data_IF_942960022177
#
_entry.id   IF_942960022177
#
_cell.length_a   1.000
_cell.length_b   1.000
_cell.length_c   1.000
_cell.angle_alpha   90.00
_cell.angle_beta   90.00
_cell.angle_gamma   90.00
#
_symmetry.space_group_name_H-M   'P 1'
#
loop_
_entity.id
_entity.type
_entity.pdbx_description
1 polymer ?
#
# COMPACT_ATOMS: atom_id res chain seq x y z
N UNK A 1 7.36 -4.57 20.67
CA UNK A 1 6.00 -5.05 20.41
C UNK A 1 6.35 -6.08 19.08
N UNK A 2 6.24 -7.77 18.42
CA UNK A 2 6.66 -8.26 17.56
C UNK A 2 5.45 -8.30 17.04
N UNK A 3 6.07 -8.19 15.63
CA UNK A 3 5.07 -8.12 14.69
C UNK A 3 5.26 -9.51 14.54
N UNK A 4 3.62 -10.42 14.10
CA UNK A 4 3.71 -11.73 13.68
C UNK A 4 3.07 -11.66 12.48
N UNK A 5 4.14 -12.41 10.95
CA UNK A 5 3.90 -12.08 10.37
C UNK A 5 2.93 -13.55 10.19
N UNK A 6 2.46 -14.46 10.65
CA UNK A 6 1.68 -15.62 10.72
C UNK A 6 0.18 -14.74 10.57
N UNK A 7 0.21 -13.89 11.51
CA UNK A 7 -1.19 -12.96 11.57
C UNK A 7 -1.64 -12.53 10.28
N UNK A 8 -1.00 -11.85 9.66
CA UNK A 8 -0.50 -11.91 7.99
C UNK A 8 -1.65 -13.08 7.31
N UNK A 9 -0.65 -14.28 7.43
CA UNK A 9 -0.79 -15.31 6.49
C UNK A 9 -2.37 -15.67 6.65
N UNK A 10 -2.79 -15.98 8.42
CA UNK A 10 -3.79 -16.29 8.71
C UNK A 10 -4.82 -15.54 8.04
N UNK A 11 -4.60 -14.48 8.10
CA UNK A 11 -5.89 -12.54 7.48
C UNK A 11 -6.31 -13.41 6.33
N UNK A 12 -5.03 -13.22 5.61
CA UNK A 12 -5.22 -13.29 3.77
C UNK A 12 -5.37 -14.73 3.50
N UNK A 13 -5.64 -15.75 4.04
CA UNK A 13 -5.68 -17.04 4.02
C UNK A 13 -7.06 -17.04 3.79
N UNK A 14 -7.91 -16.37 5.04
CA UNK A 14 -9.19 -16.47 5.30
C UNK A 14 -10.06 -16.29 4.17
N UNK A 15 -11.21 -16.28 4.03
CA UNK A 15 -12.32 -16.40 2.88
C UNK A 15 -12.69 -14.38 2.98
N UNK A 16 -12.24 -14.04 4.16
CA UNK A 16 -12.64 -12.79 4.01
C UNK A 16 -11.43 -11.91 3.21
N UNK A 17 -10.32 -12.02 3.83
CA UNK A 17 -8.63 -11.59 3.31
C UNK A 17 -8.39 -11.97 1.73
N UNK A 18 -9.03 -13.12 1.42
CA UNK A 18 -8.88 -13.18 -0.25
C UNK A 18 -9.89 -12.31 -0.99
N UNK A 19 -10.90 -12.13 -0.39
CA UNK A 19 -12.10 -10.45 -0.82
C UNK A 19 -11.01 -9.53 -0.65
N UNK A 20 -10.59 -9.06 0.31
CA UNK A 20 -9.78 -7.88 0.43
C UNK A 20 -8.85 -7.91 -0.52
N UNK A 21 -7.89 -9.05 -0.86
CA UNK A 21 -6.93 -8.93 -1.84
C UNK A 21 -7.85 -9.03 -3.44
N UNK A 22 -7.98 -9.65 -3.51
CA UNK A 22 -9.41 -8.95 -5.31
C UNK A 22 -9.94 -7.91 -5.76
N UNK A 23 -10.70 -7.06 -4.28
CA UNK A 23 -10.82 -5.95 -3.91
C UNK A 23 -9.69 -4.99 -4.41
N UNK A 24 -8.24 -5.15 -3.55
CA UNK A 24 -7.22 -4.10 -3.89
C UNK A 24 -6.39 -4.53 -4.77
N UNK A 25 -6.27 -5.53 -5.25
CA UNK A 25 -5.31 -6.06 -6.75
C UNK A 25 -5.87 -4.88 -7.70
N UNK A 26 -7.73 -5.25 -7.66
CA UNK A 26 -8.04 -3.93 -8.48
C UNK A 26 -7.63 -2.80 -8.87
N UNK A 27 -7.89 -2.41 -7.31
CA UNK A 27 -7.22 -0.74 -7.14
C UNK A 27 -5.65 -1.03 -7.82
N UNK A 28 -4.95 -1.42 -7.47
CA UNK A 28 -3.71 -1.83 -7.93
C UNK A 28 -3.35 -1.48 -9.36
N UNK A 29 -4.30 -2.31 -10.18
CA UNK A 29 -4.33 -2.72 -11.04
C UNK A 29 -4.99 -1.42 -12.12
N UNK A 30 -5.59 -0.52 -11.53
CA UNK A 30 -6.33 0.30 -12.31
C UNK A 30 -5.51 2.00 -12.05
N UNK A 31 -4.51 1.87 -10.98
CA UNK A 31 -3.70 2.90 -10.81
C UNK A 31 -2.06 2.29 -11.41
N UNK A 32 -1.92 1.11 -11.72
CA UNK A 32 -0.83 0.19 -12.91
C UNK A 32 -1.32 -0.24 -13.84
N UNK A 33 -1.98 0.13 -14.91
CA UNK A 33 -2.52 -0.81 -16.04
C UNK A 33 -1.66 -1.82 -16.80
N UNK A 34 -0.30 -1.21 -16.57
CA UNK A 34 1.15 -1.50 -17.34
C UNK A 34 1.77 -2.49 -16.53
N UNK A 35 2.29 -3.70 -16.33
CA UNK A 35 3.50 -4.38 -15.84
C UNK A 35 4.38 -4.97 -16.80
N UNK A 36 4.06 -4.89 -17.59
CA UNK A 36 5.24 -5.23 -18.73
C UNK A 36 6.33 -4.45 -18.66
N UNK A 37 7.65 -5.30 -19.13
CA UNK A 37 8.97 -4.74 -18.48
C UNK A 37 9.06 -3.81 -17.71
N UNK A 38 8.85 -3.88 -16.41
CA UNK A 38 8.98 -3.51 -15.45
C UNK A 38 9.48 -4.26 -14.44
N UNK A 39 10.33 -3.30 -13.36
CA UNK A 39 11.49 -3.85 -12.52
C UNK A 39 10.34 -2.99 -10.90
N UNK A 40 9.60 -4.12 -10.55
CA UNK A 40 8.59 -3.98 -9.01
C UNK A 40 9.35 -4.15 -8.32
N UNK A 41 9.35 -3.69 -6.92
CA UNK A 41 9.86 -4.37 -5.61
C UNK A 41 8.34 -4.56 -4.69
N UNK A 42 8.21 -5.14 -3.82
CA UNK A 42 6.87 -4.87 -2.91
C UNK A 42 7.79 -5.42 -1.68
N UNK A 43 7.62 -4.19 -0.57
CA UNK A 43 8.20 -3.79 1.02
C UNK A 43 6.47 -4.32 1.78
N UNK A 44 7.51 -5.61 2.81
CA UNK A 44 5.76 -5.57 3.59
C UNK A 44 5.21 -6.91 3.35
N UNK A 45 4.15 -7.32 3.37
CA UNK A 45 3.55 -8.17 3.29
C UNK A 45 1.96 -7.79 2.37
N UNK A 46 2.74 -8.04 1.16
CA UNK A 46 2.38 -7.15 -0.26
C UNK A 46 2.27 -8.85 -1.30
N UNK A 47 2.39 -9.54 -0.80
CA UNK A 47 2.50 -10.81 -1.92
C UNK A 47 1.44 -11.31 -2.36
N UNK A 48 0.34 -11.11 -1.68
CA UNK A 48 -0.68 -12.02 -2.25
C UNK A 48 -1.62 -11.04 -3.17
N UNK A 49 -1.50 -9.53 -3.14
CA UNK A 49 -1.67 -8.47 -4.35
C UNK A 49 -0.93 -8.71 -5.62
N UNK A 50 0.41 -8.82 -5.60
CA UNK A 50 0.93 -9.27 -6.96
C UNK A 50 1.34 -10.75 -7.48
N UNK A 51 0.96 -11.58 -6.85
CA UNK A 51 1.01 -13.01 -7.48
C UNK A 51 -0.06 -13.28 -8.46
N UNK A 52 -1.33 -12.40 -8.45
CA UNK A 52 -2.10 -12.33 -9.62
C UNK A 52 -1.32 -11.98 -10.77
N UNK A 53 -0.49 -11.08 -10.94
CA UNK A 53 0.15 -10.81 -11.38
C UNK A 53 1.53 -10.86 -12.48
N UNK A 54 2.05 -12.08 -11.13
CA UNK A 54 3.58 -12.31 -11.64
C UNK A 54 3.94 -12.87 -12.70
N UNK A 55 2.88 -13.36 -13.97
CA UNK A 55 3.73 -13.46 -14.91
C UNK A 55 4.19 -12.30 -16.00
N UNK A 56 3.81 -11.30 -15.59
CA UNK A 56 3.86 -9.90 -15.90
C UNK A 56 4.66 -9.10 -16.09
N UNK A 57 5.80 -9.45 -15.02
CA UNK A 57 6.72 -8.93 -14.67
C UNK A 57 7.89 -9.35 -15.19
N UNK A 58 8.91 -7.73 -15.38
CA UNK A 58 10.41 -8.34 -16.25
C UNK A 58 10.94 -8.72 -14.73
N UNK A 59 11.18 -8.19 -13.49
CA UNK A 59 11.96 -8.42 -12.13
C UNK A 59 10.48 -7.96 -11.06
N UNK A 60 10.64 -8.70 -10.21
CA UNK A 60 9.44 -8.60 -8.94
C UNK A 60 10.19 -9.41 -7.57
N UNK A 61 10.60 -8.11 -6.45
CA UNK A 61 11.41 -8.91 -5.51
C UNK A 61 10.76 -8.04 -4.35
N UNK A 62 10.43 -9.11 -3.19
CA UNK A 62 9.57 -9.08 -2.36
C UNK A 62 10.81 -8.89 -0.97
N UNK A 63 10.47 -7.68 -0.25
CA UNK A 63 11.55 -6.99 0.62
C UNK A 63 10.97 -7.23 1.68
N UNK A 64 11.47 -7.79 2.93
CA UNK A 64 10.61 -8.49 3.94
C UNK A 64 11.35 -7.89 5.58
N UNK A 65 10.53 -6.63 5.67
CA UNK A 65 11.24 -6.16 7.44
C UNK A 65 11.51 -7.29 8.13
N UNK A 66 12.66 -7.34 8.77
CA UNK A 66 13.04 -8.39 9.52
C UNK A 66 12.36 -8.64 10.28
N UNK A 67 12.00 -7.04 11.22
CA UNK A 67 11.31 -7.32 12.26
C UNK A 67 9.61 -8.26 12.08
N UNK A 68 8.97 -8.42 11.07
CA UNK A 68 8.07 -9.23 10.33
C UNK A 68 8.79 -10.36 11.31
N UNK A 69 9.90 -11.29 10.81
CA UNK A 69 10.59 -12.25 10.48
C UNK A 69 10.08 -12.76 9.68
N UNK A 70 11.29 -14.09 9.30
CA UNK A 70 11.79 -14.47 7.90
C UNK A 70 10.29 -15.37 7.11
N UNK A 71 9.95 -15.20 5.84
CA UNK A 71 8.41 -15.93 5.09
C UNK A 71 9.52 -16.26 3.89
N UNK A 72 8.91 -17.97 3.58
CA UNK A 72 9.57 -18.01 2.33
C UNK A 72 8.53 -18.41 0.97
N UNK A 73 8.55 -17.24 0.12
CA UNK A 73 7.37 -17.45 -0.68
C UNK A 73 7.97 -17.02 -2.21
N UNK A 74 6.98 -18.27 -3.16
CA UNK A 74 6.33 -18.92 -2.65
C UNK A 74 6.89 -20.10 -2.08
N UNK A 75 6.11 -21.02 -1.63
CA UNK A 75 6.36 -22.27 -1.25
C UNK A 75 6.76 -23.10 -1.35
N UNK A 76 6.38 -23.39 -2.96
CA UNK A 76 6.45 -24.63 -3.96
C UNK A 76 7.41 -24.14 -4.91
N UNK A 77 7.92 -23.02 -4.59
CA UNK A 77 9.22 -22.76 -5.84
C UNK A 77 10.36 -22.08 -5.38
N UNK A 78 11.65 -21.22 -5.88
CA UNK A 78 12.41 -20.54 -5.33
C UNK A 78 12.36 -19.72 -4.76
N UNK A 79 12.39 -19.16 -3.06
CA UNK A 79 12.19 -18.25 -2.55
C UNK A 79 12.47 -16.80 -3.37
N UNK A 80 11.37 -16.08 -3.14
CA UNK A 80 11.35 -14.83 -3.97
C UNK A 80 11.32 -13.74 -2.63
N UNK A 81 11.66 -13.99 -1.45
CA UNK A 81 11.27 -13.38 -0.43
C UNK A 81 12.63 -12.50 0.20
N UNK A 82 13.26 -11.34 0.66
CA UNK A 82 14.63 -11.32 1.17
C UNK A 82 14.00 -10.58 2.64
N UNK A 83 14.75 -10.88 3.34
CA UNK A 83 14.89 -9.99 4.78
C UNK A 83 15.64 -8.81 4.49
N UNK A 84 15.62 -7.70 4.76
CA UNK A 84 15.20 -6.44 4.62
C UNK A 84 15.78 -5.57 5.83
N UNK A 85 16.78 -4.54 6.28
CA UNK A 85 16.37 -3.31 6.83
C UNK A 85 15.89 -2.32 5.89
N UNK A 86 14.58 -1.88 6.48
CA UNK A 86 13.17 -0.94 5.64
C UNK A 86 14.09 0.00 5.59
N UNK A 87 14.86 0.46 6.28
CA UNK A 87 15.78 1.68 6.52
C UNK A 87 17.29 1.99 5.07
N UNK A 88 17.71 0.50 4.99
CA UNK A 88 18.91 0.88 3.92
C UNK A 88 18.56 -0.70 2.95
N UNK A 89 18.01 -0.61 1.95
CA UNK A 89 17.44 -1.46 1.22
C UNK A 89 18.42 -2.28 0.23
N UNK A 90 18.75 -3.78 0.27
CA UNK A 90 19.55 -4.12 -0.74
C UNK A 90 19.41 -4.50 -2.27
N UNK A 91 19.07 -3.16 -2.92
CA UNK A 91 18.90 -2.46 -3.89
C UNK A 91 19.61 -1.61 -4.79
N UNK A 92 19.95 -1.05 -5.66
CA UNK A 92 20.85 -0.27 -6.22
C UNK A 92 19.87 0.97 -6.28
N UNK A 93 20.49 2.37 -6.39
CA UNK A 93 19.97 3.56 -6.80
C UNK A 93 19.22 3.89 -8.12
N UNK A 94 18.21 4.10 -8.58
CA UNK A 94 17.67 3.84 -9.62
C UNK A 94 17.38 2.20 -10.43
N UNK A 95 17.19 1.58 -9.69
CA UNK A 95 16.92 0.23 -9.65
C UNK A 95 15.59 -0.36 -10.02
N UNK A 96 14.29 0.63 -9.43
CA UNK A 96 13.43 -0.18 -9.42
C UNK A 96 12.36 1.02 -10.22
N UNK A 97 11.01 0.40 -11.03
CA UNK A 97 10.08 1.32 -11.54
C UNK A 97 8.85 1.65 -10.77
N UNK A 98 8.58 0.49 -9.71
CA UNK A 98 7.10 0.99 -9.04
C UNK A 98 7.74 0.37 -7.81
N UNK A 99 7.30 0.43 -6.39
CA UNK A 99 7.70 0.24 -5.10
C UNK A 99 6.14 -0.01 -4.69
N UNK A 100 6.06 -0.99 -4.50
CA UNK A 100 4.29 -1.54 -3.88
C UNK A 100 4.81 -1.22 -2.18
N UNK A 101 4.03 -0.95 -1.38
CA UNK A 101 4.12 -0.46 0.19
C UNK A 101 2.81 -1.31 0.53
N UNK A 102 2.64 -2.45 1.07
CA UNK A 102 1.34 -3.08 1.62
C UNK A 102 2.02 -3.13 3.21
N UNK A 103 1.38 -3.35 4.42
CA UNK A 103 1.50 -3.53 5.97
C UNK A 103 2.53 -3.52 6.33
N UNK A 104 3.27 -2.35 5.84
CA UNK A 104 4.83 -1.87 6.12
C UNK A 104 4.74 -0.54 6.82
N UNK A 105 4.49 0.69 6.24
CA UNK A 105 4.62 2.12 6.96
C UNK A 105 3.81 2.03 8.26
N UNK A 106 2.90 1.25 8.65
CA UNK A 106 1.79 1.67 9.70
C UNK A 106 3.04 0.94 11.17
N UNK A 107 3.70 0.12 10.93
CA UNK A 107 4.89 -0.42 11.59
C UNK A 107 6.34 0.21 11.89
N UNK A 108 6.26 1.25 11.17
CA UNK A 108 7.67 2.23 11.32
C UNK A 108 7.78 2.76 11.91
N UNK A 109 9.14 3.42 12.49
CA UNK A 109 8.95 4.56 13.61
C UNK A 109 9.24 5.50 12.89
N UNK A 110 10.49 5.59 12.02
CA UNK A 110 10.69 6.57 11.23
C UNK A 110 10.43 6.53 9.43
N UNK A 111 9.23 7.30 9.33
CA UNK A 111 8.73 7.08 8.09
C UNK A 111 9.22 7.91 7.22
N UNK A 112 10.18 9.10 7.67
CA UNK A 112 11.07 10.29 6.17
C UNK A 112 12.27 9.00 6.34
N UNK A 113 13.24 8.56 6.66
CA UNK A 113 14.41 7.50 6.70
C UNK A 113 13.72 6.28 5.63
N UNK A 114 12.84 5.72 5.77
CA UNK A 114 11.73 5.05 4.90
C UNK A 114 11.47 5.57 3.44
N UNK A 115 11.04 6.74 3.69
CA UNK A 115 10.79 7.25 2.41
C UNK A 115 12.10 7.63 1.28
N UNK A 116 12.57 8.15 1.75
CA UNK A 116 13.99 8.73 1.70
C UNK A 116 14.64 7.34 0.65
N UNK A 117 14.88 6.04 1.58
CA UNK A 117 15.32 4.93 0.82
C UNK A 117 13.98 4.53 -0.41
N UNK A 118 13.29 4.42 0.01
CA UNK A 118 12.30 4.46 -1.42
C UNK A 118 12.75 5.22 -2.47
N UNK A 119 12.51 6.33 -1.82
CA UNK A 119 12.84 7.51 -3.04
C UNK A 119 14.48 6.94 -3.74
N UNK A 120 15.15 6.52 -3.10
CA UNK A 120 16.77 6.45 -3.49
C UNK A 120 16.88 5.00 -4.80
N UNK A 121 15.95 4.08 -4.15
CA UNK A 121 16.33 3.11 -5.34
C UNK A 121 15.10 3.27 -6.14
N UNK A 122 13.95 4.13 -6.48
CA UNK A 122 13.15 4.49 -7.58
C UNK A 122 13.68 4.78 -8.55
N UNK A 123 13.50 4.77 -9.97
CA UNK A 123 14.07 5.37 -11.00
C UNK A 123 13.36 6.75 -11.27
N UNK A 124 14.30 8.09 -12.55
CA UNK A 124 13.58 9.06 -12.19
C UNK A 124 12.13 8.89 -12.21
N UNK A 125 11.66 8.48 -13.04
CA UNK A 125 10.07 8.72 -13.05
C UNK A 125 9.31 7.76 -12.32
N UNK A 126 9.83 6.97 -11.34
CA UNK A 126 9.69 5.48 -10.23
C UNK A 126 8.07 6.00 -9.91
N UNK A 127 7.26 4.87 -9.65
CA UNK A 127 6.03 5.23 -8.69
C UNK A 127 6.12 4.60 -7.56
N UNK A 128 5.47 5.34 -6.65
CA UNK A 128 5.21 4.32 -5.71
C UNK A 128 3.63 4.21 -5.15
N UNK A 129 3.11 2.94 -4.86
CA UNK A 129 2.11 3.18 -4.27
C UNK A 129 2.27 2.38 -2.89
N UNK A 130 1.47 3.23 -1.89
CA UNK A 130 1.50 2.70 -0.58
C UNK A 130 -0.32 2.75 0.06
N UNK A 131 -0.14 1.08 0.64
CA UNK A 131 -1.58 0.75 1.17
C UNK A 131 -1.79 1.12 2.92
N UNK A 132 -2.51 2.11 3.53
CA UNK A 132 -2.68 1.49 4.82
C UNK A 132 -3.69 1.78 5.41
N UNK A 133 -4.20 1.28 6.63
CA UNK A 133 -5.55 1.64 7.19
C UNK A 133 -5.50 3.28 7.37
N UNK A 134 -7.32 3.37 6.87
CA UNK A 134 -7.87 4.80 7.19
C UNK A 134 -8.12 4.77 8.52
N UNK A 135 -8.07 6.32 9.16
CA UNK A 135 -7.99 6.56 10.19
C UNK A 135 -9.49 6.57 11.01
N UNK A 136 -10.34 7.08 10.17
CA UNK A 136 -11.94 7.04 9.98
C UNK A 136 -12.09 5.82 9.73
N UNK A 137 -12.11 4.95 8.84
CA UNK A 137 -12.60 4.04 8.61
C UNK A 137 -12.44 2.89 9.84
N UNK A 138 -13.87 2.13 9.59
CA UNK A 138 -14.05 0.50 10.98
C UNK A 138 -13.09 -0.09 10.82
N UNK A 139 -12.64 -0.38 9.71
CA UNK A 139 -11.44 -1.16 9.44
C UNK A 139 -10.32 -1.12 10.35
N UNK A 140 -10.22 0.33 10.99
CA UNK A 140 -8.58 0.42 11.55
C UNK A 140 -8.63 -0.52 13.11
N UNK A 141 -10.03 -0.77 13.80
CA UNK A 141 -10.23 -1.40 14.92
C UNK A 141 -9.71 -3.08 14.23
N UNK A 142 -10.47 -3.39 13.53
CA UNK A 142 -9.45 -5.11 13.07
C UNK A 142 -7.95 -5.06 12.32
N UNK A 143 -7.78 -4.09 11.75
CA UNK A 143 -6.13 -3.73 11.43
C UNK A 143 -5.26 -3.85 12.95
N UNK A 144 -5.84 -3.09 13.86
CA UNK A 144 -5.27 -2.73 15.11
C UNK A 144 -5.27 -4.37 15.91
N UNK A 145 -6.53 -5.16 16.33
CA UNK A 145 -6.81 -6.22 16.86
C UNK A 145 -5.98 -7.62 16.19
N UNK A 146 -6.15 -7.69 15.27
CA UNK A 146 -5.79 -8.93 14.56
C UNK A 146 -4.63 -8.71 13.57
N UNK A 147 -3.71 -7.87 13.31
CA UNK A 147 -2.68 -7.23 12.49
C UNK A 147 -1.63 -6.38 13.13
N UNK A 148 -1.96 -6.30 14.54
CA UNK A 148 -1.19 -5.30 15.77
C UNK A 148 -0.55 -4.64 14.87
N UNK A 149 -0.93 -3.40 14.47
CA UNK A 149 -0.70 -2.00 13.64
C UNK A 149 -0.60 -0.87 14.30
N UNK A 150 0.07 -0.39 14.49
CA UNK A 150 0.48 0.68 15.65
C UNK A 150 -0.18 1.88 15.03
N UNK A 151 0.18 2.34 14.08
CA UNK A 151 -0.17 3.62 13.37
C UNK A 151 -1.48 3.02 11.96
N UNK A 152 -2.35 4.23 12.30
CA UNK A 152 -3.44 4.64 10.88
C UNK A 152 -2.98 5.88 10.48
N UNK A 153 -3.83 5.99 9.16
CA UNK A 153 -3.38 7.38 8.48
C UNK A 153 -4.57 8.31 8.06
N UNK A 154 -4.47 9.37 8.10
CA UNK A 154 -5.11 9.92 7.17
C UNK A 154 -4.34 10.21 5.53
N UNK A 155 -5.50 10.36 4.45
CA UNK A 155 -5.19 10.58 3.37
C UNK A 155 -4.45 11.92 3.52
N UNK A 156 -4.44 13.22 4.58
CA UNK A 156 -3.77 14.01 4.11
C UNK A 156 -2.35 14.17 5.10
N UNK A 157 -2.63 13.20 5.96
CA UNK A 157 -1.49 13.21 6.66
C UNK A 157 -0.53 12.01 5.82
N UNK A 158 -0.69 11.25 5.17
CA UNK A 158 -0.31 10.64 4.26
C UNK A 158 -0.09 11.53 2.88
N UNK A 159 -0.50 11.87 2.53
CA UNK A 159 -0.18 13.04 1.73
C UNK A 159 0.87 14.00 1.95
N UNK A 160 0.87 14.68 2.60
CA UNK A 160 1.91 15.36 3.58
C UNK A 160 3.25 14.46 3.42
N UNK A 161 3.15 13.50 4.24
CA UNK A 161 4.47 12.79 4.20
C UNK A 161 5.22 12.22 3.16
N UNK A 162 4.17 12.40 2.00
CA UNK A 162 5.10 11.63 0.33
C UNK A 162 5.57 13.03 0.29
N UNK A 163 4.82 14.48 0.26
CA UNK A 163 5.51 15.40 -0.30
C UNK A 163 6.64 15.42 0.33
N UNK A 164 6.81 16.04 1.85
CA UNK A 164 7.76 16.22 2.49
C UNK A 164 9.12 15.23 1.78
N UNK A 165 8.98 14.15 1.33
CA UNK A 165 9.54 13.37 1.25
C UNK A 165 10.17 13.37 -0.15
N UNK A 166 9.63 14.03 -1.36
CA UNK A 166 10.43 14.35 -2.67
C UNK A 166 9.12 13.08 -3.28
N UNK A 167 8.45 12.71 -3.10
CA UNK A 167 6.73 12.50 -3.69
C UNK A 167 6.07 13.63 -4.48
N UNK A 168 5.48 13.48 -6.21
CA UNK A 168 4.57 14.17 -5.67
C UNK A 168 3.29 12.92 -6.04
N UNK A 169 2.04 13.48 -5.19
CA UNK A 169 0.83 12.93 -5.42
C UNK A 169 -0.05 12.73 -6.86
N UNK A 170 0.36 11.66 -7.13
CA UNK A 170 -0.88 11.25 -8.62
C UNK A 170 -2.19 11.02 -8.46
N UNK A 171 -2.41 9.92 -7.54
CA UNK A 171 -3.72 9.68 -7.32
C UNK A 171 -3.74 9.38 -5.17
N UNK A 172 -5.19 8.82 -5.21
CA UNK A 172 -5.47 8.61 -4.27
C UNK A 172 -7.16 8.09 -4.22
N UNK A 173 -6.86 7.27 -3.84
CA UNK A 173 -8.04 6.03 -4.07
C UNK A 173 -8.49 5.54 -2.40
N UNK A 174 -9.69 5.00 -2.26
CA UNK A 174 -10.37 4.37 -1.23
C UNK A 174 -11.09 3.13 -1.89
N UNK A 175 -10.89 2.26 -0.57
CA UNK A 175 -11.59 0.96 -0.54
C UNK A 175 -12.03 0.28 0.66
N UNK A 176 -12.35 -0.62 0.66
CA UNK A 176 -13.10 -1.57 1.77
C UNK A 176 -14.37 -0.78 2.17
N UNK A 177 -15.03 -0.29 2.00
CA UNK A 177 -16.10 0.61 2.40
C UNK A 177 -17.29 0.11 3.31
N UNK A 178 -17.58 -1.34 3.45
CA UNK A 178 -18.09 -1.76 4.84
C UNK A 178 -17.25 -2.19 5.87
N UNK A 179 -17.84 -2.20 6.78
CA UNK A 179 -17.21 -2.91 8.02
C UNK A 179 -16.59 -4.14 7.30
N UNK A 180 -15.70 -4.80 8.57
CA UNK A 180 -15.36 -6.27 8.31
C UNK A 180 -16.34 -7.24 8.71
N UNK A 181 -16.99 -7.70 7.98
CA UNK A 181 -18.39 -8.66 7.45
C UNK A 181 -17.29 -9.92 8.87
N UNK A 182 -18.61 -10.38 9.12
CA UNK A 182 -18.96 -11.89 10.27
C UNK A 182 -18.99 -12.88 9.56
N UNK A 183 -20.20 -12.41 8.68
CA UNK A 183 -20.65 -13.53 7.61
C UNK A 183 -20.10 -13.79 6.08
N UNK A 184 -19.98 -15.19 5.40
CA UNK A 184 -19.55 -15.15 4.04
C UNK A 184 -20.65 -13.94 3.38
N UNK A 185 -21.82 -14.21 3.22
CA UNK A 185 -22.94 -13.50 2.87
C UNK A 185 -22.59 -11.83 2.35
N UNK A 186 -22.43 -11.62 3.85
CA UNK A 186 -21.85 -10.02 3.61
C UNK A 186 -20.64 -9.77 3.10
N UNK A 187 -19.53 -10.86 3.04
CA UNK A 187 -18.37 -10.62 2.35
C UNK A 187 -18.59 -10.25 1.07
N UNK A 188 -19.68 -11.21 0.34
CA UNK A 188 -19.78 -11.25 -1.15
C UNK A 188 -20.13 -9.33 -1.57
N UNK A 189 -20.66 -9.02 -0.58
CA UNK A 189 -21.64 -7.76 -0.60
C UNK A 189 -19.88 -6.95 -0.59
N UNK A 190 -19.12 -7.06 0.02
CA UNK A 190 -18.14 -6.15 0.08
C UNK A 190 -17.58 -5.44 -1.55
N UNK A 191 -17.59 -6.64 -2.50
CA UNK A 191 -17.16 -6.16 -4.00
C UNK A 191 -18.29 -5.11 -4.46
N UNK A 192 -19.61 -5.36 -4.16
CA UNK A 192 -20.94 -4.55 -4.67
C UNK A 192 -20.60 -3.29 -4.61
N UNK A 193 -19.93 -3.18 -2.87
CA UNK A 193 -20.25 -1.55 -2.48
C UNK A 193 -18.86 -1.14 -2.75
N UNK A 194 -17.79 -1.07 -3.36
CA UNK A 194 -16.75 -0.66 -4.23
C UNK A 194 -17.00 0.37 -4.85
N UNK A 195 -18.37 0.25 -5.52
CA UNK A 195 -18.58 0.97 -6.78
C UNK A 195 -19.40 2.11 -6.18
N UNK A 196 -19.67 2.20 -4.54
CA UNK A 196 -19.94 3.31 -3.98
C UNK A 196 -18.70 4.65 -3.89
N UNK A 197 -18.87 5.40 -4.74
CA UNK A 197 -17.45 6.56 -4.53
C UNK A 197 -18.16 7.59 -4.32
N UNK A 198 -18.74 7.72 -3.06
CA UNK A 198 -19.22 9.30 -2.77
C UNK A 198 -18.78 9.98 -1.57
N UNK A 199 -18.25 10.86 -1.24
CA UNK A 199 -17.76 11.70 -0.32
C UNK A 199 -17.30 11.29 1.09
N UNK A 200 -18.79 10.54 1.76
CA UNK A 200 -18.65 9.98 2.42
C UNK A 200 -18.11 8.09 2.90
N UNK A 201 -18.29 7.80 1.80
CA UNK A 201 -17.79 5.89 1.37
C UNK A 201 -16.51 6.21 1.76
N UNK A 202 -15.63 7.71 0.97
CA UNK A 202 -14.36 7.95 0.80
C UNK A 202 -13.98 7.93 2.22
N UNK A 203 -14.69 8.90 3.17
CA UNK A 203 -13.68 9.39 4.32
C UNK A 203 -13.81 7.90 5.40
N UNK A 204 -15.36 7.05 5.27
CA UNK A 204 -15.23 5.95 5.80
C UNK A 204 -14.55 4.30 5.81
N UNK A 205 -13.61 4.83 4.30
CA UNK A 205 -13.26 3.41 3.83
C UNK A 205 -12.26 2.73 4.74
N UNK A 206 -12.36 1.86 4.39
CA UNK A 206 -11.27 0.59 5.50
C UNK A 206 -9.38 0.71 5.24
N UNK A 207 -9.27 1.19 3.86
CA UNK A 207 -8.25 1.62 3.28
C UNK A 207 -8.08 2.84 2.84
N UNK A 208 -6.60 3.67 2.58
CA UNK A 208 -6.31 4.16 1.54
C UNK A 208 -5.11 3.94 0.66
N UNK A 209 -5.69 3.98 -0.79
CA UNK A 209 -4.14 3.86 -1.73
C UNK A 209 -4.29 4.63 -2.04
N UNK A 210 -2.43 5.26 -1.77
CA UNK A 210 -1.91 6.63 -2.70
C UNK A 210 -0.81 5.89 -3.54
N UNK A 211 -0.85 6.51 -4.54
CA UNK A 211 0.24 6.67 -5.45
C UNK A 211 0.89 8.15 -5.63
N UNK A 212 2.50 8.02 -5.35
CA UNK A 212 3.08 8.93 -6.13
C UNK A 212 3.72 8.62 -6.84
N UNK A 213 4.49 9.96 -7.43
CA UNK A 213 5.69 9.80 -8.64
C UNK A 213 6.94 10.49 -7.91
N UNK A 214 7.95 9.85 -8.12
CA UNK A 214 9.41 10.35 -7.33
C UNK A 214 9.16 11.82 -8.35
N UNK A 215 9.51 12.74 -7.21
CA UNK A 215 10.24 13.75 -7.91
C UNK A 215 11.23 13.97 -7.74
N UNK A 216 12.23 14.46 -8.69
CA UNK A 216 13.47 14.79 -9.00
C UNK A 216 14.31 16.36 -9.11
N UNK A 217 12.97 17.04 -9.77
CA UNK A 217 12.98 18.33 -10.10
C UNK A 217 12.36 18.69 -8.11
N UNK A 218 13.45 19.58 -7.30
CA UNK A 218 13.38 20.10 -6.45
C UNK A 218 11.92 21.30 -6.22
N UNK A 219 11.43 20.79 -4.60
CA UNK A 219 10.18 21.15 -5.00
C UNK A 219 9.37 22.46 -4.39
N UNK A 220 8.42 22.42 -4.60
CA UNK A 220 7.38 23.45 -4.11
C UNK A 220 5.85 23.64 -3.18
N UNK A 221 6.24 24.79 -2.81
CA UNK A 221 5.39 25.84 -2.53
C UNK A 221 3.49 24.87 -2.85
N UNK A 222 3.91 24.85 -3.82
CA UNK A 222 2.52 25.16 -4.85
C UNK A 222 1.94 23.58 -4.90
N UNK A 223 2.63 22.75 -4.43
CA UNK A 223 1.82 20.91 -3.92
C UNK A 223 0.76 21.26 -2.50
N UNK A 224 0.91 22.45 -2.09
CA UNK A 224 0.25 22.20 -0.49
C UNK A 224 -1.12 22.75 -1.09
N UNK A 225 -1.28 23.86 -2.12
CA UNK A 225 -2.48 24.26 -2.55
C UNK A 225 -3.25 23.50 -3.23
N UNK A 226 -2.32 22.68 -4.44
CA UNK A 226 -3.39 22.03 -4.88
C UNK A 226 -3.91 20.61 -4.38
N UNK A 227 -3.20 20.03 -3.18
CA UNK A 227 -3.92 18.98 -2.47
C UNK A 227 -5.24 19.39 -1.30
N UNK A 228 -4.98 20.45 -1.16
CA UNK A 228 -5.89 21.49 -0.46
C UNK A 228 -7.17 21.97 -1.90
N UNK A 229 -6.72 21.85 -3.01
CA UNK A 229 -7.77 21.95 -3.87
C UNK A 229 -8.42 20.76 -4.36
N UNK A 230 -7.83 19.88 -4.39
CA UNK A 230 -8.10 18.45 -5.38
C UNK A 230 -9.07 17.68 -3.54
N UNK A 231 -8.42 17.53 -2.26
CA UNK A 231 -9.39 17.40 -1.44
C UNK A 231 -10.81 18.52 -1.02
N UNK A 232 -10.88 19.95 -1.43
CA UNK A 232 -11.80 20.49 -1.45
C UNK A 232 -12.42 19.94 -2.62
N UNK A 233 -12.49 19.55 -3.80
CA UNK A 233 -13.54 18.86 -4.66
C UNK A 233 -13.76 17.53 -4.63
N UNK A 234 -13.07 16.88 -4.11
CA UNK A 234 -13.30 15.41 -3.52
C UNK A 234 -14.35 15.43 -2.61
N UNK A 235 -14.46 16.55 -1.60
CA UNK A 235 -15.71 16.96 -0.67
C UNK A 235 -17.06 17.67 -1.25
N UNK A 236 -16.83 18.08 -2.24
CA UNK A 236 -17.62 18.74 -3.19
C UNK A 236 -18.46 17.59 -4.20
N UNK A 237 -17.82 16.93 -4.09
CA UNK A 237 -18.46 15.52 -4.95
C UNK A 237 -19.45 14.23 -4.57
#
# INVERSE_FOLDING_TARGET
MKINIENFKIFYSSFLGKSVVQIISKKIFLLWPDFNNSKNAVIGYGFPFLEIFRSNFQRLFFLVPRKFGLINFPLDKKNLTVSVNEYSLPLDDLSVDRLLVVNCIEYLYDHKKFLRESWRILEKDGEIIIIVPNIFGFWRFFYKKKLNSLRTFSSYELSLLLLNNFFTIVDIEYSLFLPPPKSKFLIDKLKLFEFLNNALTKYFSGVIIIKGKKNYLVPVANDKKLINQKMKSDIKA
#
